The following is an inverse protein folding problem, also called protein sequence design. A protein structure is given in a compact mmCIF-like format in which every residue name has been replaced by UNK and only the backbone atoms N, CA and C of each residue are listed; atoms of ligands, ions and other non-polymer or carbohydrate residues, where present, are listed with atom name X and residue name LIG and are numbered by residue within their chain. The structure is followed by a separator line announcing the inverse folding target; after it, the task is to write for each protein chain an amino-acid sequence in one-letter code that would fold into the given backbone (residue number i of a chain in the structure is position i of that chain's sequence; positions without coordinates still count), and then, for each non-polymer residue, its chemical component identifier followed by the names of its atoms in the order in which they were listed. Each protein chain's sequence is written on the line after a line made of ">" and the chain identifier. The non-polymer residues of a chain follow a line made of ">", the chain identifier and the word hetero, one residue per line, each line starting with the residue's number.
data_IF_693080219551
#
_entry.id   IF_693080219551
#
_cell.length_a   1.000
_cell.length_b   1.000
_cell.length_c   1.000
_cell.angle_alpha   90.00
_cell.angle_beta   90.00
_cell.angle_gamma   90.00
#
_symmetry.space_group_name_H-M   'P 1'
#
loop_
_entity.id
_entity.type
_entity.pdbx_description
1 polymer ?
#
# COMPACT_ATOMS: atom_id res chain seq x y z
N UNK A 1 30.72 49.83 28.17
CA UNK A 1 30.01 50.10 26.71
C UNK A 1 29.48 48.70 26.42
N UNK A 2 28.18 48.75 26.73
CA UNK A 2 27.03 47.01 26.25
C UNK A 2 26.94 47.60 24.69
N UNK A 3 27.86 46.82 23.88
CA UNK A 3 26.76 46.87 22.90
C UNK A 3 25.47 46.02 22.50
N UNK A 4 24.59 46.50 22.67
CA UNK A 4 23.15 46.37 22.13
C UNK A 4 23.42 46.29 20.65
N UNK A 5 23.28 45.14 20.53
CA UNK A 5 23.04 44.39 19.25
C UNK A 5 21.23 44.55 18.80
N UNK A 6 20.49 45.46 18.14
CA UNK A 6 19.80 45.20 17.67
C UNK A 6 19.17 43.98 17.20
N UNK A 7 18.60 43.22 17.99
CA UNK A 7 18.11 42.13 16.63
C UNK A 7 16.72 43.37 16.13
N UNK A 8 16.78 43.50 14.42
CA UNK A 8 16.62 43.49 13.41
C UNK A 8 15.72 42.51 13.45
N UNK A 9 14.53 41.92 14.02
CA UNK A 9 13.27 40.85 13.52
C UNK A 9 12.77 41.25 11.67
N UNK A 10 13.31 40.70 11.52
CA UNK A 10 12.99 40.24 9.96
C UNK A 10 11.90 40.19 9.57
N UNK A 11 10.56 40.58 9.68
CA UNK A 11 9.22 40.48 9.72
C UNK A 11 8.90 40.30 8.27
N UNK A 12 8.31 39.14 7.32
CA UNK A 12 8.47 39.08 6.27
C UNK A 12 6.65 38.95 6.25
N UNK A 13 6.09 38.87 5.01
CA UNK A 13 4.90 38.86 4.78
C UNK A 13 4.78 37.89 3.59
N UNK A 14 3.74 36.79 3.92
CA UNK A 14 4.15 35.20 3.12
C UNK A 14 2.38 35.44 2.59
N UNK A 15 2.22 35.08 1.77
CA UNK A 15 0.65 34.90 1.32
C UNK A 15 0.04 33.59 0.86
N UNK A 16 -0.84 33.21 2.17
CA UNK A 16 -1.14 31.91 2.16
C UNK A 16 -2.38 31.33 1.08
N UNK A 17 -3.04 32.21 -0.06
CA UNK A 17 -3.79 32.02 -0.47
C UNK A 17 -4.03 31.18 -1.41
N UNK A 18 -2.59 30.17 -2.08
CA UNK A 18 -3.32 29.45 -2.83
C UNK A 18 -2.90 27.85 -2.06
N UNK A 19 -2.21 28.12 -1.16
CA UNK A 19 -1.97 27.03 -0.53
C UNK A 19 -3.27 26.22 0.17
N UNK A 20 -4.02 26.57 0.84
CA UNK A 20 -5.38 26.41 1.71
C UNK A 20 -6.24 25.15 0.70
N UNK A 21 -6.59 25.79 -0.07
CA UNK A 21 -7.39 25.04 -0.80
C UNK A 21 -6.82 23.76 -1.42
N UNK A 22 -5.20 23.89 -1.97
CA UNK A 22 -4.81 23.22 -2.33
C UNK A 22 -4.32 21.43 -1.70
N UNK A 23 -3.85 21.95 -0.32
CA UNK A 23 -3.45 21.08 0.44
C UNK A 23 -4.72 20.75 1.29
N UNK A 24 -5.86 21.31 1.42
CA UNK A 24 -6.85 20.64 2.04
C UNK A 24 -7.54 19.23 0.71
N UNK A 25 -7.65 19.58 -0.49
CA UNK A 25 -7.60 18.65 -1.18
C UNK A 25 -7.04 17.54 -1.21
N UNK A 26 -5.54 17.64 -1.20
CA UNK A 26 -4.72 16.88 -1.05
C UNK A 26 -5.03 15.50 0.10
N UNK A 27 -4.65 16.88 1.33
CA UNK A 27 -4.67 15.67 2.46
C UNK A 27 -5.87 14.98 2.76
N UNK A 28 -6.74 15.73 2.05
CA UNK A 28 -8.17 14.78 1.99
C UNK A 28 -8.19 13.63 0.89
N UNK A 29 -8.25 13.98 0.03
CA UNK A 29 -7.28 12.38 -1.53
C UNK A 29 -6.69 11.13 -0.54
N UNK A 30 -5.29 11.69 0.53
CA UNK A 30 -4.59 11.12 1.14
C UNK A 30 -5.51 10.37 2.06
N UNK A 31 -5.81 11.22 3.00
CA UNK A 31 -6.58 10.44 4.17
C UNK A 31 -7.61 9.50 3.48
N UNK A 32 -8.72 9.91 2.38
CA UNK A 32 -9.50 8.64 2.20
C UNK A 32 -8.76 7.57 0.61
N UNK A 33 -7.17 7.55 0.38
CA UNK A 33 -7.31 6.37 -0.14
C UNK A 33 -6.03 5.89 0.57
N UNK A 34 -5.41 6.78 1.10
CA UNK A 34 -4.23 6.28 1.88
C UNK A 34 -4.85 5.21 3.28
N UNK A 35 -5.97 6.04 3.98
CA UNK A 35 -6.26 4.88 5.28
C UNK A 35 -6.86 3.28 4.56
N UNK A 36 -7.59 3.26 3.97
CA UNK A 36 -8.50 2.13 3.25
C UNK A 36 -7.16 1.14 2.38
N UNK A 37 -6.11 1.72 1.86
CA UNK A 37 -5.17 1.35 1.45
C UNK A 37 -3.92 0.41 2.75
N UNK A 38 -3.30 1.40 3.57
CA UNK A 38 -2.70 0.79 4.35
C UNK A 38 -3.43 0.12 5.36
N UNK A 39 -4.41 0.09 6.00
CA UNK A 39 -4.83 -1.03 6.80
C UNK A 39 -5.30 -2.49 5.40
N UNK A 40 -5.76 -2.14 4.26
CA UNK A 40 -5.66 -3.52 3.53
C UNK A 40 -4.05 -3.85 3.13
N UNK A 41 -2.90 -3.12 3.47
CA UNK A 41 -1.60 -3.45 3.51
C UNK A 41 -1.55 -4.25 4.55
N UNK A 42 -1.55 -3.53 5.70
CA UNK A 42 -1.25 -4.12 6.68
C UNK A 42 -1.58 -4.99 7.59
N UNK A 43 -3.21 -5.71 6.70
CA UNK A 43 -3.22 -7.08 6.51
C UNK A 43 -2.40 -8.30 5.79
N UNK A 44 -1.83 -7.64 4.78
CA UNK A 44 -1.10 -8.73 3.90
C UNK A 44 0.38 -8.84 4.74
N UNK A 45 0.50 -7.35 5.04
CA UNK A 45 1.79 -7.71 5.65
C UNK A 45 1.65 -8.81 6.97
N UNK A 46 0.81 -8.79 7.56
CA UNK A 46 0.60 -9.52 8.98
C UNK A 46 0.43 -10.78 8.03
N UNK A 47 -0.09 -11.41 7.36
CA UNK A 47 -0.06 -12.48 6.68
C UNK A 47 1.47 -13.45 6.14
N UNK A 48 1.74 -12.13 5.17
CA UNK A 48 3.94 -12.53 5.41
C UNK A 48 4.59 -12.38 6.27
N UNK A 49 4.13 -11.96 7.55
CA UNK A 49 5.02 -12.31 8.90
C UNK A 49 4.62 -13.36 9.29
N UNK A 50 3.31 -14.31 9.28
CA UNK A 50 2.92 -15.48 9.53
C UNK A 50 3.64 -16.55 9.05
N UNK A 51 3.72 -16.20 7.28
CA UNK A 51 4.70 -17.06 7.06
C UNK A 51 5.95 -16.74 7.07
N UNK A 52 6.34 -16.08 8.51
CA UNK A 52 7.98 -15.90 8.37
C UNK A 52 9.04 -15.42 7.31
N UNK A 53 8.46 -14.37 6.52
CA UNK A 53 8.73 -13.39 5.72
C UNK A 53 9.87 -12.43 6.27
N UNK A 54 10.80 -12.07 6.07
CA UNK A 54 11.68 -11.03 6.51
C UNK A 54 10.98 -9.58 6.06
N UNK A 55 10.93 -9.92 4.35
CA UNK A 55 10.23 -8.69 3.72
C UNK A 55 8.86 -8.32 4.36
N UNK A 56 8.11 -9.27 5.14
CA UNK A 56 6.49 -8.81 5.84
C UNK A 56 6.72 -7.64 7.05
N UNK A 57 8.31 -8.03 7.99
CA UNK A 57 8.50 -7.12 8.74
C UNK A 57 8.68 -5.34 8.24
N UNK A 58 9.35 -5.22 7.67
CA UNK A 58 9.69 -4.09 6.74
C UNK A 58 8.34 -3.06 6.18
N UNK A 59 7.42 -4.29 5.39
CA UNK A 59 6.41 -3.83 5.07
C UNK A 59 5.13 -3.20 6.31
N UNK A 60 5.28 -4.30 7.18
CA UNK A 60 4.39 -4.01 8.24
C UNK A 60 4.93 -2.46 9.06
N UNK A 61 6.06 -2.46 9.05
CA UNK A 61 6.55 -0.97 9.85
C UNK A 61 6.43 0.20 8.98
N UNK A 62 6.65 0.20 7.71
CA UNK A 62 6.33 1.00 6.83
C UNK A 62 4.99 1.73 7.09
N UNK A 63 3.73 0.03 6.42
CA UNK A 63 2.21 0.64 6.98
C UNK A 63 2.09 1.42 8.54
N UNK A 64 2.43 0.73 9.09
CA UNK A 64 2.56 1.23 10.59
C UNK A 64 2.76 2.81 10.36
N UNK A 65 4.16 3.14 10.08
CA UNK A 65 4.33 4.79 10.19
C UNK A 65 3.30 5.54 9.30
N UNK A 66 3.09 4.91 8.33
CA UNK A 66 1.69 5.71 7.22
C UNK A 66 0.41 6.17 7.60
N UNK A 67 -0.10 5.02 8.66
CA UNK A 67 -1.26 5.12 9.79
C UNK A 67 -1.36 6.28 10.84
N UNK A 68 -0.09 5.79 11.25
CA UNK A 68 0.26 7.05 12.51
C UNK A 68 0.02 8.54 11.66
N UNK A 69 0.67 8.70 10.61
CA UNK A 69 0.55 10.29 10.09
C UNK A 69 -0.55 10.28 9.64
N UNK A 70 -1.45 9.49 8.87
CA UNK A 70 -2.78 9.29 8.36
C UNK A 70 -3.61 10.10 9.77
N UNK A 71 -3.16 9.71 10.60
CA UNK A 71 -3.97 9.79 11.87
C UNK A 71 -4.00 11.55 12.75
N UNK A 72 -2.97 11.90 11.88
CA UNK A 72 -2.64 13.24 12.20
C UNK A 72 -3.14 14.60 11.45
N UNK A 73 -3.23 13.71 9.67
CA UNK A 73 -4.16 15.00 8.84
C UNK A 73 -5.67 15.34 9.30
N UNK A 74 -6.55 14.80 9.98
CA UNK A 74 -7.59 15.87 10.64
C UNK A 74 -7.34 16.88 11.29
N UNK A 75 -6.25 17.05 12.00
CA UNK A 75 -5.86 17.75 12.94
C UNK A 75 -5.19 19.08 11.56
N UNK A 76 -4.52 18.90 10.78
CA UNK A 76 -4.10 19.69 9.60
C UNK A 76 -5.01 20.20 9.11
N UNK A 77 -5.77 19.13 8.37
CA UNK A 77 -6.95 19.95 7.89
C UNK A 77 -7.81 20.83 8.40
N UNK A 78 -7.91 20.63 9.50
CA UNK A 78 -8.75 21.45 10.48
C UNK A 78 -8.09 22.85 10.98
N UNK A 79 -6.55 22.70 10.87
CA UNK A 79 -5.57 23.93 10.68
C UNK A 79 -6.27 24.64 9.36
N UNK A 80 -6.12 24.12 8.43
CA UNK A 80 -6.37 24.51 7.14
C UNK A 80 -7.48 25.45 6.95
N UNK A 81 -8.62 24.52 7.34
CA UNK A 81 -9.81 24.71 7.46
C UNK A 81 -10.42 26.16 8.15
N UNK A 82 -8.85 27.23 9.40
CA UNK A 82 -9.17 27.85 9.97
C UNK A 82 -8.23 29.45 9.62
N UNK A 83 -8.19 28.90 8.34
CA UNK A 83 -7.40 29.99 8.02
C UNK A 83 -5.73 29.83 8.29
N UNK A 84 -5.20 29.36 8.60
CA UNK A 84 -3.96 28.38 9.16
C UNK A 84 -3.82 29.36 10.70
N UNK A 85 -4.88 29.31 10.95
CA UNK A 85 -4.92 28.90 12.42
C UNK A 85 -5.27 28.19 13.51
N UNK A 86 -3.59 28.02 14.13
CA UNK A 86 -3.94 26.71 15.36
C UNK A 86 -4.89 26.88 16.27
N UNK A 87 -5.90 26.73 16.67
CA UNK A 87 -7.09 26.26 18.03
C UNK A 87 -6.35 25.66 18.55
N UNK A 88 -5.84 24.37 18.59
CA UNK A 88 -5.54 24.08 19.38
C UNK A 88 -4.04 23.89 20.65
N UNK A 89 -3.64 22.95 21.48
CA UNK A 89 -3.05 22.92 21.95
C UNK A 89 -1.78 22.83 21.73
N UNK A 90 -0.94 23.13 21.89
CA UNK A 90 0.92 23.45 21.37
C UNK A 90 1.26 21.75 21.51
N UNK A 91 1.31 21.18 22.35
CA UNK A 91 1.78 20.06 22.57
C UNK A 91 0.83 19.38 20.88
N UNK A 92 -0.21 19.33 20.78
CA UNK A 92 -1.12 19.04 19.52
C UNK A 92 0.03 18.81 17.91
N UNK A 93 0.36 20.37 17.88
CA UNK A 93 1.16 20.75 17.30
C UNK A 93 2.14 20.31 16.77
N UNK A 94 3.13 19.81 18.13
CA UNK A 94 4.43 19.34 18.65
C UNK A 94 4.16 18.02 17.48
N UNK A 95 3.33 17.09 18.30
CA UNK A 95 2.78 15.73 18.11
C UNK A 95 2.56 15.65 16.03
N UNK A 96 1.49 16.75 15.60
CA UNK A 96 1.49 16.64 13.87
C UNK A 96 2.92 17.12 13.15
N UNK A 97 3.57 17.57 13.82
CA UNK A 97 5.12 17.78 13.03
C UNK A 97 5.87 16.38 13.08
N UNK A 98 6.12 15.83 14.80
CA UNK A 98 6.70 14.81 14.68
C UNK A 98 6.06 13.55 14.42
N UNK A 99 4.56 13.25 13.79
CA UNK A 99 3.92 12.43 13.19
C UNK A 99 4.45 12.28 11.85
N UNK A 100 4.09 13.71 11.05
CA UNK A 100 5.03 14.57 9.67
C UNK A 100 6.23 13.63 9.64
N UNK A 101 7.12 14.29 10.33
CA UNK A 101 8.91 14.02 10.26
C UNK A 101 9.08 12.49 10.06
N UNK A 102 8.42 11.45 11.31
CA UNK A 102 8.49 10.35 11.51
C UNK A 102 7.80 9.73 10.67
N UNK A 103 6.94 9.94 10.11
CA UNK A 103 6.66 9.27 8.68
C UNK A 103 7.48 9.22 7.16
N UNK A 104 8.13 10.47 7.08
CA UNK A 104 9.06 10.45 5.96
C UNK A 104 10.33 9.86 6.38
N UNK A 105 11.48 10.15 7.44
CA UNK A 105 12.41 9.27 7.68
C UNK A 105 12.14 7.78 8.09
N UNK A 106 11.39 7.31 8.83
CA UNK A 106 10.67 5.82 8.65
C UNK A 106 10.51 5.73 7.31
N UNK A 107 9.50 5.46 6.46
CA UNK A 107 9.16 5.32 5.14
C UNK A 107 10.71 5.26 4.74
N UNK A 108 11.64 6.57 4.39
CA UNK A 108 12.73 6.15 3.88
C UNK A 108 13.38 4.89 4.06
N UNK A 109 13.85 4.71 5.62
CA UNK A 109 14.71 3.76 5.99
C UNK A 109 14.39 2.53 5.68
N UNK A 110 12.68 2.50 5.66
CA UNK A 110 12.05 0.82 5.23
C UNK A 110 12.22 0.79 3.72
N UNK A 111 11.80 1.62 3.19
CA UNK A 111 12.18 1.57 1.55
C UNK A 111 13.78 0.96 1.15
N UNK A 112 14.73 1.63 1.92
CA UNK A 112 16.33 0.94 1.62
C UNK A 112 16.46 -0.14 2.07
N UNK A 113 15.47 -1.03 3.65
CA UNK A 113 15.47 -2.13 4.17
C UNK A 113 14.89 -3.21 2.84
N UNK A 114 13.47 -2.49 1.95
CA UNK A 114 13.33 -3.22 1.23
C UNK A 114 14.00 -3.37 -0.32
N UNK A 115 14.49 -2.34 -0.46
CA UNK A 115 15.38 -2.54 -2.00
C UNK A 115 17.15 -3.49 -1.67
N UNK A 116 17.92 -3.10 -0.38
CA UNK A 116 18.51 -3.84 0.40
C UNK A 116 18.58 -5.09 0.13
N UNK A 117 17.35 -5.86 0.84
CA UNK A 117 16.10 -7.10 1.17
C UNK A 117 16.62 -7.78 -0.67
N UNK A 118 15.74 -7.40 -1.07
CA UNK A 118 16.01 -7.50 -2.59
C UNK A 118 17.28 -7.58 -3.60
N UNK A 119 18.17 -6.67 -2.81
CA UNK A 119 19.59 -6.77 -3.49
C UNK A 119 20.44 -7.82 -3.29
N UNK A 120 20.28 -8.15 -1.63
CA UNK A 120 20.74 -9.28 -1.58
C UNK A 120 20.13 -10.44 -1.70
N UNK A 121 19.03 -10.64 -1.90
CA UNK A 121 18.11 -11.86 -2.55
C UNK A 121 18.86 -12.22 -3.73
N UNK A 122 18.73 -11.05 -4.87
CA UNK A 122 19.15 -11.58 -6.13
C UNK A 122 20.75 -11.52 -6.39
N UNK A 123 21.12 -10.55 -5.80
CA UNK A 123 22.88 -10.79 -6.17
C UNK A 123 24.19 -11.73 -4.84
N UNK A 124 23.46 -11.99 -3.78
CA UNK A 124 23.72 -12.73 -2.85
C UNK A 124 23.14 -13.95 -2.32
N UNK A 125 22.24 -14.73 -3.01
CA UNK A 125 21.29 -15.39 -2.27
C UNK A 125 21.93 -16.50 -1.40
N UNK A 126 23.41 -17.00 -1.17
CA UNK A 126 23.67 -18.05 -0.11
C UNK A 126 24.33 -17.30 1.09
N UNK A 127 25.04 -15.72 0.32
CA UNK A 127 26.06 -15.33 1.35
C UNK A 127 25.57 -14.27 2.55
N UNK A 128 24.69 -13.72 2.46
CA UNK A 128 24.12 -13.24 3.61
C UNK A 128 22.73 -13.42 3.58
N UNK A 129 22.45 -14.50 3.91
CA UNK A 129 21.10 -15.01 4.99
C UNK A 129 21.30 -15.26 5.76
N UNK A 130 21.71 -14.98 6.93
CA UNK A 130 21.57 -14.15 8.28
C UNK A 130 20.96 -12.68 8.13
N UNK A 131 21.76 -12.11 7.36
CA UNK A 131 21.08 -10.35 6.90
C UNK A 131 19.66 -10.49 6.74
N UNK A 132 19.31 -11.53 6.24
CA UNK A 132 18.27 -11.87 5.93
C UNK A 132 17.25 -12.72 6.68
N UNK A 133 17.25 -12.68 7.77
CA UNK A 133 16.45 -13.11 9.28
C UNK A 133 15.64 -12.62 9.63
N UNK A 134 14.58 -13.05 10.03
CA UNK A 134 13.65 -12.68 10.39
C UNK A 134 13.85 -11.86 11.81
N UNK A 135 15.04 -12.53 12.81
CA UNK A 135 15.47 -11.66 13.80
C UNK A 135 16.16 -10.17 13.40
N UNK A 136 17.54 -10.49 12.56
CA UNK A 136 18.14 -9.13 11.41
C UNK A 136 16.75 -8.33 11.48
N UNK A 137 15.77 -8.50 10.41
CA UNK A 137 14.73 -7.94 10.44
C UNK A 137 13.94 -7.21 10.95
N UNK A 138 13.74 -7.49 12.37
CA UNK A 138 13.13 -6.90 13.64
C UNK A 138 14.06 -6.05 14.52
N UNK A 139 15.47 -6.48 14.17
CA UNK A 139 16.29 -5.75 14.65
C UNK A 139 16.77 -4.36 14.30
N UNK A 140 16.56 -4.40 12.54
CA UNK A 140 16.92 -3.13 11.99
C UNK A 140 15.38 -2.02 12.17
N UNK A 141 14.33 -3.07 12.38
CA UNK A 141 13.28 -2.36 12.70
C UNK A 141 13.46 -1.47 13.44
N UNK A 142 13.43 -1.78 14.64
CA UNK A 142 13.92 -1.40 16.29
C UNK A 142 15.20 -0.39 16.07
N UNK A 143 15.84 -0.33 15.30
CA UNK A 143 17.10 0.78 15.18
C UNK A 143 16.84 2.06 14.60
N UNK A 144 15.94 1.83 13.62
CA UNK A 144 15.20 2.66 12.61
C UNK A 144 14.55 3.58 13.78
N UNK A 145 12.90 3.11 14.39
CA UNK A 145 12.47 3.67 15.08
C UNK A 145 12.92 4.05 15.94
N UNK A 146 14.13 3.65 16.88
CA UNK A 146 14.85 4.53 18.01
C UNK A 146 15.78 5.81 17.59
N UNK A 147 15.89 5.43 16.48
CA UNK A 147 16.79 6.62 15.65
C UNK A 147 15.87 7.33 15.31
N UNK A 148 15.02 7.30 14.81
CA UNK A 148 14.22 8.56 14.46
C UNK A 148 13.65 9.44 15.32
N UNK A 149 12.87 8.12 16.26
CA UNK A 149 11.98 8.87 17.66
C UNK A 149 13.26 9.77 18.15
N UNK A 150 14.36 9.11 18.48
CA UNK A 150 15.15 10.18 19.22
C UNK A 150 16.00 11.34 18.52
N UNK A 151 15.91 11.59 17.35
CA UNK A 151 16.06 12.78 16.56
C UNK A 151 14.84 13.55 16.50
N UNK A 152 13.49 12.87 16.44
CA UNK A 152 12.52 13.64 16.12
C UNK A 152 11.97 14.39 18.12
N UNK A 153 12.38 13.76 19.05
CA UNK A 153 12.46 14.46 20.47
C UNK A 153 12.50 15.72 20.47
N UNK A 154 13.94 16.50 19.30
CA UNK A 154 14.01 17.54 19.21
C UNK A 154 12.67 18.64 18.79
N UNK A 155 11.40 17.80 18.53
CA UNK A 155 10.69 19.10 18.15
C UNK A 155 9.67 18.94 19.59
N UNK A 156 9.70 18.23 20.20
CA UNK A 156 9.07 18.97 21.73
C UNK A 156 10.05 19.71 22.70
N UNK A 157 11.16 19.62 22.74
CA UNK A 157 12.15 20.96 23.19
C UNK A 157 12.00 22.40 22.59
N UNK A 158 11.64 22.60 21.34
CA UNK A 158 11.94 23.90 20.63
C UNK A 158 10.00 24.21 20.71
N UNK A 159 10.07 25.59 20.44
CA UNK A 159 8.62 26.27 20.48
C UNK A 159 8.06 26.56 19.07
N UNK A 160 7.39 25.59 18.68
CA UNK A 160 6.95 25.13 17.34
C UNK A 160 6.19 26.38 16.77
N UNK A 161 5.33 26.99 17.92
CA UNK A 161 3.96 27.73 17.71
C UNK A 161 4.95 28.92 17.72
N UNK A 162 4.63 29.67 16.69
CA UNK A 162 5.07 31.10 16.37
C UNK A 162 3.39 31.94 16.19
N UNK A 163 4.11 33.02 16.38
CA UNK A 163 3.17 34.21 16.03
C UNK A 163 2.53 35.06 14.57
N UNK A 164 2.13 34.44 13.57
CA UNK A 164 2.21 35.18 12.12
C UNK A 164 1.54 36.99 12.32
N UNK A 165 2.24 37.70 11.72
CA UNK A 165 1.34 39.03 11.95
C UNK A 165 0.39 39.53 11.81
N UNK A 166 -0.56 38.67 11.92
CA UNK A 166 -1.94 38.30 11.55
C UNK A 166 -2.47 38.13 13.27
N UNK A 167 -1.40 37.75 14.07
CA UNK A 167 -1.30 37.28 15.53
C UNK A 167 -1.90 36.03 15.31
N UNK A 168 -2.19 35.33 14.39
CA UNK A 168 -2.87 33.81 14.49
C UNK A 168 -1.50 33.02 14.66
N UNK A 169 -2.06 31.82 15.31
CA UNK A 169 -0.69 30.99 15.71
C UNK A 169 -1.02 29.80 14.62
N UNK A 170 0.57 30.14 14.43
CA UNK A 170 1.12 29.31 13.29
C UNK A 170 1.85 27.86 13.62
N UNK A 171 2.03 26.68 13.01
CA UNK A 171 2.18 25.30 13.37
C UNK A 171 3.51 25.21 12.60
N UNK A 172 5.26 24.56 13.21
CA UNK A 172 6.22 24.53 12.76
C UNK A 172 6.27 25.36 10.97
N UNK A 173 6.12 26.57 11.32
CA UNK A 173 6.56 27.86 10.36
C UNK A 173 7.04 28.78 10.97
N UNK A 174 8.54 28.91 10.95
CA UNK A 174 9.94 29.46 11.56
C UNK A 174 10.34 30.24 10.32
N UNK A 175 10.07 31.71 10.03
CA UNK A 175 10.57 32.34 9.18
C UNK A 175 11.35 33.95 10.32
N UNK A 176 12.19 34.57 9.82
CA UNK A 176 13.45 33.54 9.38
C UNK A 176 13.88 32.12 10.14
N UNK A 177 14.27 31.56 9.04
CA UNK A 177 14.99 29.76 10.22
C UNK A 177 15.79 30.20 11.38
N UNK A 178 16.12 29.54 12.01
CA UNK A 178 16.37 29.90 13.75
C UNK A 178 17.99 28.71 13.70
N UNK A 179 18.51 28.99 14.23
CA UNK A 179 20.09 28.97 14.07
C UNK A 179 20.54 27.10 14.85
N UNK A 180 19.11 26.96 15.28
CA UNK A 180 19.03 25.19 15.83
C UNK A 180 18.77 24.56 14.43
N UNK A 181 18.02 24.99 13.55
CA UNK A 181 17.44 24.30 12.62
C UNK A 181 18.60 23.79 11.03
N UNK A 182 19.43 24.47 11.27
CA UNK A 182 20.55 24.77 10.58
C UNK A 182 21.22 23.19 10.42
N UNK A 183 21.70 22.87 11.79
CA UNK A 183 22.43 21.50 12.15
C UNK A 183 21.78 20.30 11.89
N UNK A 184 20.22 20.38 12.17
CA UNK A 184 19.20 19.41 11.69
C UNK A 184 19.16 19.50 10.55
N UNK A 185 18.88 20.45 9.72
CA UNK A 185 18.63 19.97 8.10
C UNK A 185 19.48 19.85 7.54
N UNK A 186 20.97 19.99 7.86
CA UNK A 186 22.41 19.56 7.32
C UNK A 186 22.19 17.95 7.49
N UNK A 187 21.94 17.41 8.21
CA UNK A 187 21.74 15.91 9.19
C UNK A 187 20.75 15.41 8.09
N UNK A 188 19.66 15.74 8.26
CA UNK A 188 18.22 15.70 7.19
C UNK A 188 18.38 15.63 5.63
N UNK A 189 19.60 16.23 5.42
CA UNK A 189 20.16 15.98 3.82
C UNK A 189 20.64 15.08 3.73
N UNK A 190 21.31 14.87 4.89
CA UNK A 190 23.12 14.00 4.33
C UNK A 190 22.30 12.64 4.69
N UNK A 191 22.03 12.59 6.08
CA UNK A 191 21.92 11.23 6.29
C UNK A 191 20.38 10.89 6.02
N UNK A 192 19.26 11.50 6.18
CA UNK A 192 18.02 11.61 5.87
C UNK A 192 18.09 11.16 4.05
N UNK A 193 18.55 11.70 3.75
CA UNK A 193 18.03 11.55 1.33
C UNK A 193 19.98 11.24 1.54
N UNK A 194 20.63 11.96 1.40
CA UNK A 194 21.42 11.51 0.51
C UNK A 194 22.33 10.19 0.89
N UNK A 195 22.23 9.47 1.83
CA UNK A 195 22.65 8.69 1.99
C UNK A 195 21.66 6.93 1.48
N UNK A 196 20.37 7.06 1.80
CA UNK A 196 19.29 6.78 1.44
C UNK A 196 19.22 6.58 -0.34
N UNK A 197 19.78 7.93 -0.87
CA UNK A 197 19.88 8.01 -2.05
C UNK A 197 20.45 6.87 -2.83
N UNK A 198 21.88 6.96 -2.07
CA UNK A 198 23.07 5.87 -2.48
C UNK A 198 22.81 4.12 -2.23
N UNK A 199 22.04 3.96 -1.45
CA UNK A 199 21.71 2.66 -1.21
C UNK A 199 20.62 2.53 -2.15
N UNK A 200 19.29 3.21 -2.26
CA UNK A 200 18.40 3.08 -3.41
C UNK A 200 18.96 2.50 -4.46
N UNK A 201 19.80 3.97 -5.39
CA UNK A 201 20.40 4.15 -6.02
C UNK A 201 21.20 2.44 -6.90
N UNK A 202 22.61 2.26 -5.85
CA UNK A 202 23.45 1.00 -5.82
C UNK A 202 22.61 -0.44 -6.05
N UNK A 203 21.82 -0.54 -4.90
CA UNK A 203 20.80 -1.56 -5.39
C UNK A 203 19.84 -1.51 -6.11
N UNK A 204 19.04 -0.68 -6.74
CA UNK A 204 18.63 -0.43 -8.30
C UNK A 204 19.27 -1.33 -9.15
N UNK A 205 20.76 -0.52 -9.41
CA UNK A 205 21.28 -0.89 -10.53
C UNK A 205 21.84 -2.10 -10.44
N UNK A 206 22.25 -2.68 -8.94
CA UNK A 206 23.09 -3.87 -9.20
C UNK A 206 22.02 -4.79 -9.26
N UNK A 207 20.38 -4.60 -9.10
CA UNK A 207 19.43 -6.21 -9.00
C UNK A 207 18.92 -6.04 -10.62
N UNK A 208 19.11 -4.71 -10.98
CA UNK A 208 18.56 -4.51 -12.67
C UNK A 208 20.03 -5.55 -13.63
N UNK A 209 21.08 -5.39 -13.44
CA UNK A 209 22.07 -5.63 -13.31
C UNK A 209 22.05 -7.73 -13.28
N UNK A 210 22.25 -7.70 -11.90
CA UNK A 210 21.77 -9.37 -11.88
C UNK A 210 20.87 -9.96 -12.26
N UNK A 211 19.87 -9.25 -12.24
CA UNK A 211 18.07 -9.87 -13.26
C UNK A 211 18.38 -10.17 -14.13
N UNK A 212 19.20 -9.39 -15.02
CA UNK A 212 19.17 -9.25 -16.91
C UNK A 212 20.01 -9.86 -16.88
N UNK A 213 21.03 -10.50 -16.24
CA UNK A 213 21.89 -12.26 -16.35
C UNK A 213 21.76 -13.61 -15.50
N UNK A 214 20.09 -13.43 -14.89
CA UNK A 214 20.16 -14.64 -14.32
C UNK A 214 19.54 -15.39 -15.65
N UNK A 215 19.93 -16.45 -15.40
CA UNK A 215 19.26 -17.20 -16.37
C UNK A 215 18.00 -18.64 -16.15
N UNK A 216 18.11 -18.52 -15.22
CA UNK A 216 17.13 -19.53 -14.45
C UNK A 216 16.02 -19.25 -13.80
N UNK A 217 16.09 -17.66 -13.65
CA UNK A 217 14.90 -17.21 -12.56
C UNK A 217 13.73 -17.10 -13.93
N UNK A 218 12.19 -17.38 -13.41
CA UNK A 218 11.12 -17.05 -14.35
C UNK A 218 11.21 -16.02 -14.88
N UNK A 219 10.59 -15.56 -16.03
CA UNK A 219 10.58 -14.18 -16.60
C UNK A 219 9.72 -13.31 -15.96
N UNK A 220 8.52 -13.66 -15.31
CA UNK A 220 7.15 -13.14 -14.08
C UNK A 220 8.11 -12.56 -13.40
N UNK A 221 8.97 -13.76 -12.65
CA UNK A 221 9.35 -13.24 -11.34
C UNK A 221 10.48 -12.22 -11.31
N UNK A 222 11.27 -12.59 -12.42
CA UNK A 222 12.19 -11.24 -12.63
C UNK A 222 11.23 -9.48 -12.90
N UNK A 223 10.37 -9.91 -13.60
CA UNK A 223 9.59 -8.32 -13.91
C UNK A 223 8.79 -7.88 -12.43
N UNK A 224 8.23 -8.94 -11.46
CA UNK A 224 8.03 -8.37 -10.46
C UNK A 224 9.15 -8.20 -9.36
N UNK A 225 10.18 -8.43 -9.50
CA UNK A 225 11.42 -8.42 -8.75
C UNK A 225 11.95 -6.49 -9.46
N UNK A 226 12.04 -6.57 -10.55
CA UNK A 226 12.58 -4.93 -11.01
C UNK A 226 11.48 -3.86 -11.08
N UNK A 227 10.15 -4.33 -11.20
CA UNK A 227 9.17 -3.28 -10.69
C UNK A 227 9.00 -3.15 -9.19
N UNK A 228 9.44 -3.88 -8.22
CA UNK A 228 9.30 -3.45 -6.66
C UNK A 228 10.83 -2.69 -6.56
N UNK A 229 11.97 -2.75 -7.14
CA UNK A 229 13.02 -1.96 -6.78
C UNK A 229 13.06 -0.74 -7.43
N UNK A 230 12.55 -0.71 -8.85
CA UNK A 230 11.44 0.42 -9.79
C UNK A 230 10.34 1.26 -8.57
N UNK A 231 9.69 0.78 -8.06
CA UNK A 231 8.61 1.54 -7.31
C UNK A 231 9.02 1.88 -6.05
N UNK A 232 10.30 0.95 -5.43
CA UNK A 232 10.65 2.05 -4.17
C UNK A 232 11.83 3.55 -4.63
N UNK A 233 12.27 3.18 -5.30
CA UNK A 233 13.14 4.55 -6.04
C UNK A 233 12.26 5.31 -6.80
N UNK A 234 11.26 4.98 -7.13
CA UNK A 234 10.41 6.18 -7.57
C UNK A 234 9.57 7.02 -7.28
N UNK A 235 9.10 5.84 -5.59
CA UNK A 235 9.16 7.03 -4.29
C UNK A 235 9.72 7.97 -3.66
N UNK A 236 10.49 7.36 -3.86
CA UNK A 236 11.76 7.98 -3.18
C UNK A 236 11.99 9.78 -3.76
N UNK A 237 12.22 9.60 -5.18
CA UNK A 237 12.94 10.80 -6.15
C UNK A 237 10.99 10.92 -6.31
N UNK A 238 10.08 11.40 -6.09
CA UNK A 238 8.81 11.71 -6.56
C UNK A 238 8.33 12.25 -5.08
N UNK A 239 8.58 11.62 -4.17
CA UNK A 239 7.39 12.12 -3.13
C UNK A 239 9.24 12.55 -1.75
N UNK A 240 10.09 12.09 -1.76
CA UNK A 240 10.83 12.86 -0.84
C UNK A 240 11.71 13.76 -1.32
N UNK A 241 12.73 13.60 -2.90
CA UNK A 241 13.58 14.12 -3.44
C UNK A 241 13.24 15.79 -3.34
N UNK A 242 11.57 16.12 -3.42
CA UNK A 242 11.63 17.47 -3.57
C UNK A 242 11.73 18.20 -2.25
N UNK A 243 11.46 18.00 -1.25
CA UNK A 243 11.71 18.49 -0.48
C UNK A 243 12.82 18.51 0.71
N UNK A 244 13.38 17.47 0.33
CA UNK A 244 15.35 17.50 0.51
C UNK A 244 15.70 18.53 -0.02
N UNK A 245 15.72 18.90 -1.60
CA UNK A 245 16.01 19.88 -2.42
C UNK A 245 16.10 20.94 -1.80
N UNK A 246 14.05 21.28 -1.59
CA UNK A 246 14.23 22.99 -1.06
C UNK A 246 14.37 22.97 0.50
N UNK A 247 14.34 22.10 0.93
CA UNK A 247 15.27 22.21 2.46
C UNK A 247 16.62 22.48 2.84
N UNK A 248 17.43 21.77 1.49
CA UNK A 248 18.53 22.53 1.58
C UNK A 248 18.94 23.57 0.86
N UNK A 249 17.86 24.49 -0.21
CA UNK A 249 18.06 25.32 -0.74
C UNK A 249 17.70 26.52 0.28
N UNK A 250 16.47 26.34 0.62
CA UNK A 250 16.18 27.22 1.40
C UNK A 250 17.66 27.48 2.88
N UNK A 251 17.88 25.98 3.44
CA UNK A 251 19.21 26.20 5.08
C UNK A 251 20.13 27.09 4.04
N UNK A 252 20.44 26.95 2.86
CA UNK A 252 21.54 27.96 2.17
C UNK A 252 21.12 29.75 1.76
N UNK A 253 20.40 29.91 1.39
CA UNK A 253 20.06 30.71 0.42
C UNK A 253 18.71 31.42 1.06
N UNK A 254 18.01 31.32 2.43
CA UNK A 254 17.42 32.30 2.87
C UNK A 254 18.61 33.38 3.78
N UNK A 255 18.43 34.45 3.47
CA UNK A 255 18.74 35.72 3.44
C UNK A 255 18.38 37.12 3.88
N UNK A 256 16.82 37.14 3.18
CA UNK A 256 15.96 38.00 3.26
C UNK A 256 14.78 37.74 2.63
N UNK A 257 13.45 38.48 3.52
CA UNK A 257 12.12 38.33 2.74
C UNK A 257 11.35 38.05 1.70
N UNK A 258 12.48 38.59 0.50
CA UNK A 258 11.65 38.29 -0.75
C UNK A 258 12.04 36.71 -1.52
N UNK A 259 13.47 36.36 -1.07
CA UNK A 259 13.51 35.19 -1.03
C UNK A 259 12.78 34.17 -0.26
N UNK A 260 12.43 34.40 0.79
CA UNK A 260 11.32 33.20 1.57
C UNK A 260 10.07 33.66 0.93
N UNK A 261 9.55 34.67 0.74
CA UNK A 261 8.30 34.42 -0.32
C UNK A 261 8.27 33.60 -0.99
N UNK A 262 9.04 33.73 -1.81
CA UNK A 262 9.78 33.12 -3.15
C UNK A 262 9.56 31.65 -2.86
N UNK A 263 10.39 30.89 -2.06
CA UNK A 263 10.55 29.91 -1.73
C UNK A 263 9.43 28.92 -1.12
N UNK A 264 8.84 29.63 0.23
CA UNK A 264 7.75 29.86 0.58
C UNK A 264 6.65 28.67 -0.05
N UNK A 265 6.46 28.90 -1.26
CA UNK A 265 5.18 27.75 -1.86
C UNK A 265 5.78 26.57 -2.79
N UNK A 266 7.57 26.50 -2.34
CA UNK A 266 7.94 25.65 -3.41
C UNK A 266 8.48 24.79 -2.24
N UNK A 267 8.75 24.71 -1.02
CA UNK A 267 9.09 23.94 0.27
C UNK A 267 7.71 23.30 0.43
N UNK A 268 6.90 24.18 0.88
CA UNK A 268 5.22 24.21 1.66
C UNK A 268 4.86 23.03 0.33
N UNK A 269 5.07 22.95 -1.21
CA UNK A 269 4.33 22.24 -2.12
C UNK A 269 5.11 20.65 -2.17
N UNK A 270 6.36 21.01 -1.59
CA UNK A 270 7.49 20.05 -1.45
C UNK A 270 7.15 19.09 -0.49
N UNK A 271 6.74 19.58 0.78
CA UNK A 271 6.63 19.03 1.42
C UNK A 271 5.06 18.32 1.42
N UNK A 272 4.11 18.73 1.25
CA UNK A 272 2.80 17.93 0.50
C UNK A 272 3.15 17.00 -0.68
N UNK A 273 4.43 16.58 -1.43
CA UNK A 273 4.84 15.46 -2.10
C UNK A 273 4.94 14.36 -1.18
N UNK A 274 5.78 14.76 0.01
CA UNK A 274 6.69 13.41 1.00
C UNK A 274 4.69 12.61 1.38
N UNK A 275 3.68 13.52 1.36
CA UNK A 275 2.39 12.73 2.27
C UNK A 275 1.93 11.70 1.08
N UNK A 276 2.05 12.07 -0.43
CA UNK A 276 2.04 10.93 -1.75
C UNK A 276 2.50 9.74 -1.31
N UNK A 277 3.26 9.35 -0.10
CA UNK A 277 3.78 8.29 0.35
C UNK A 277 2.70 7.30 0.74
N UNK A 278 2.31 7.63 1.67
CA UNK A 278 0.74 6.59 2.29
C UNK A 278 0.30 6.32 0.98
N UNK A 279 0.14 6.59 0.17
CA UNK A 279 -1.00 6.37 -1.28
C UNK A 279 -0.21 5.44 -1.75
N UNK A 280 1.26 6.04 -2.43
CA UNK A 280 2.07 5.02 -3.38
C UNK A 280 2.48 3.70 -2.73
N UNK A 281 3.15 3.45 -1.30
CA UNK A 281 3.13 2.57 -0.73
C UNK A 281 2.30 0.94 -0.52
N UNK A 282 1.05 1.19 -0.66
CA UNK A 282 0.38 0.10 -0.64
C UNK A 282 0.69 -0.59 -2.29
N UNK A 283 0.96 -0.10 -3.02
CA UNK A 283 1.40 -0.52 -4.65
C UNK A 283 2.56 -1.25 -4.04
N UNK A 284 3.59 -0.56 -2.98
CA UNK A 284 4.59 -2.15 -2.96
C UNK A 284 4.22 -3.74 -2.91
N UNK A 285 2.95 -3.57 -2.36
CA UNK A 285 2.26 -5.09 -1.89
C UNK A 285 1.56 -5.62 -3.13
N UNK A 286 1.47 -4.85 -4.14
CA UNK A 286 0.82 -5.46 -5.78
C UNK A 286 2.18 -6.23 -6.56
N UNK A 287 3.46 -6.15 -6.04
CA UNK A 287 4.56 -6.63 -6.65
C UNK A 287 5.12 -7.89 -5.85
N UNK A 288 4.52 -7.79 -4.32
CA UNK A 288 4.89 -8.97 -3.58
C UNK A 288 3.64 -10.28 -3.63
N UNK A 289 2.58 -10.20 -4.38
CA UNK A 289 1.64 -10.90 -3.98
C UNK A 289 0.39 -10.71 -5.06
N UNK A 290 0.04 -11.49 -5.75
CA UNK A 290 -1.36 -11.61 -7.00
C UNK A 290 -2.01 -11.08 -5.87
N UNK A 291 -2.50 -11.98 -4.72
CA UNK A 291 -4.06 -11.78 -4.54
C UNK A 291 -3.67 -10.21 -3.39
N UNK A 292 -2.73 -10.10 -2.85
CA UNK A 292 -2.68 -8.57 -2.72
C UNK A 292 -3.10 -7.48 -4.01
N UNK A 293 -2.73 -7.86 -4.86
CA UNK A 293 -2.75 -7.13 -5.96
C UNK A 293 -4.36 -6.92 -6.21
N UNK A 294 -4.68 -8.24 -6.53
CA UNK A 294 -6.45 -7.76 -6.78
C UNK A 294 -7.29 -7.24 -5.92
N UNK A 295 -6.90 -7.15 -4.34
CA UNK A 295 -7.40 -6.84 -3.34
C UNK A 295 -7.34 -5.27 -3.49
N UNK A 296 -6.16 -4.85 -3.87
CA UNK A 296 -6.02 -3.53 -3.71
C UNK A 296 -6.63 -2.71 -5.12
N UNK A 297 -6.62 -3.12 -6.09
CA UNK A 297 -7.05 -2.85 -6.70
C UNK A 297 -8.93 -2.68 -6.75
N UNK A 298 -9.37 -3.47 -6.07
CA UNK A 298 -10.76 -3.46 -5.69
C UNK A 298 -11.16 -2.64 -4.25
N UNK A 299 -10.06 -2.16 -3.69
CA UNK A 299 -9.95 -1.33 -2.69
C UNK A 299 -9.80 0.43 -3.47
N UNK A 300 -8.91 0.65 -3.83
CA UNK A 300 -8.55 1.95 -4.38
C UNK A 300 -8.75 1.56 -5.72
N UNK A 301 -8.79 1.30 -6.65
CA UNK A 301 -9.09 1.64 -8.27
C UNK A 301 -10.06 1.49 -8.60
N UNK A 302 -10.98 0.30 -7.80
CA UNK A 302 -12.36 0.31 -8.19
C UNK A 302 -13.52 1.54 -7.82
N UNK A 303 -13.22 2.38 -6.46
CA UNK A 303 -14.20 3.30 -6.13
C UNK A 303 -13.34 4.64 -7.09
N UNK A 304 -11.99 4.96 -7.03
CA UNK A 304 -11.74 6.21 -7.87
C UNK A 304 -11.67 5.93 -8.98
N UNK A 305 -12.29 4.77 -10.35
CA UNK A 305 -13.06 4.47 -11.12
C UNK A 305 -14.28 4.79 -11.39
N UNK A 306 -14.86 4.65 -10.65
CA UNK A 306 -16.40 4.74 -9.89
C UNK A 306 -16.67 6.21 -9.79
N UNK A 307 -16.00 7.11 -9.14
CA UNK A 307 -15.77 8.07 -9.04
C UNK A 307 -15.88 9.07 -9.89
N UNK A 308 -14.59 8.67 -10.97
CA UNK A 308 -14.64 9.49 -11.94
C UNK A 308 -15.33 9.13 -13.46
N UNK A 309 -15.90 7.67 -13.73
CA UNK A 309 -16.68 7.46 -14.55
C UNK A 309 -17.97 8.58 -14.18
N UNK A 310 -18.28 8.22 -12.97
CA UNK A 310 -19.88 9.24 -11.98
C UNK A 310 -19.74 10.28 -12.80
N UNK A 311 -18.87 11.01 -12.52
CA UNK A 311 -17.99 12.25 -13.06
C UNK A 311 -18.13 12.83 -14.56
N UNK A 312 -17.69 12.11 -15.41
CA UNK A 312 -18.10 11.77 -16.64
C UNK A 312 -19.49 11.40 -17.55
N UNK A 313 -19.86 11.17 -16.67
CA UNK A 313 -21.37 10.90 -16.87
C UNK A 313 -22.47 12.18 -17.03
N UNK A 314 -22.08 12.62 -15.83
CA UNK A 314 -22.78 13.65 -14.91
C UNK A 314 -22.68 15.11 -16.25
N UNK A 315 -21.98 15.34 -17.08
CA UNK A 315 -21.52 16.38 -17.88
C UNK A 315 -22.13 15.94 -19.59
N UNK A 316 -22.85 14.61 -19.37
CA UNK A 316 -23.62 14.97 -21.10
C UNK A 316 -24.96 14.51 -20.73
N UNK A 317 -25.30 15.61 -19.85
CA UNK A 317 -27.29 15.08 -19.80
C UNK A 317 -27.75 16.51 -20.81
N UNK A 318 -27.84 15.99 -21.66
CA UNK A 318 -28.65 16.96 -22.74
C UNK A 318 -30.19 17.31 -22.33
N UNK A 319 -30.33 18.34 -22.08
CA UNK A 319 -31.93 18.52 -21.48
C UNK A 319 -33.13 17.93 -22.56
N UNK A 320 -33.95 17.05 -21.80
CA UNK A 320 -34.43 16.23 -23.15
C UNK A 320 -35.90 16.95 -23.58
N UNK A 321 -35.51 16.85 -25.09
CA UNK A 321 -36.91 17.91 -25.99
C UNK A 321 -37.76 16.88 -25.96
N UNK A 322 -38.67 17.53 -25.45
CA UNK A 322 -40.41 16.38 -26.08
C UNK A 322 -40.43 16.42 -27.27
N UNK A 323 -40.29 15.16 -27.98
CA UNK A 323 -41.49 14.82 -29.04
C UNK A 323 -41.93 13.92 -29.26
N UNK A 324 -43.08 13.92 -28.87
CA UNK A 324 -44.18 12.98 -29.35
C UNK A 324 -43.94 12.26 -30.78
N UNK A 325 -43.54 10.65 -30.39
CA UNK A 325 -44.18 9.86 -32.18
C UNK A 325 -45.18 8.38 -31.83
N UNK A 326 -46.16 9.23 -32.53
CA UNK A 326 -47.42 8.53 -32.58
C UNK A 326 -46.68 6.74 -32.60
N UNK A 327 -47.54 5.63 -31.89
CA UNK A 327 -47.58 4.30 -32.32
C UNK A 327 -48.47 3.80 -33.20
N UNK A 328 -47.52 3.16 -34.32
CA UNK A 328 -48.24 1.92 -35.07
C UNK A 328 -47.76 0.49 -34.89
N UNK A 329 -48.45 0.01 -34.03
CA UNK A 329 -48.68 -1.87 -34.39
C UNK A 329 -48.74 -2.71 -35.77
N UNK A 330 -47.35 -3.42 -36.00
CA UNK A 330 -47.73 -4.64 -36.58
C UNK A 330 -46.61 -5.15 -36.81
N UNK A 331 -46.73 -6.53 -36.10
CA UNK A 331 -45.66 -7.74 -37.01
C UNK A 331 -44.08 -8.40 -35.91
N UNK A 332 -44.66 -9.12 -35.27
CA UNK A 332 -44.11 -10.55 -35.09
C UNK A 332 -42.57 -10.73 -35.40
N UNK A 333 -42.16 -11.05 -34.26
CA UNK A 333 -40.41 -11.32 -33.87
C UNK A 333 -39.66 -11.68 -33.13
N UNK A 334 -39.41 -12.79 -32.62
CA UNK A 334 -38.32 -13.26 -31.66
C UNK A 334 -36.91 -12.09 -31.57
N UNK A 335 -36.68 -12.26 -29.72
CA UNK A 335 -35.99 -11.30 -29.59
C UNK A 335 -34.50 -11.91 -29.89
N UNK A 336 -33.49 -11.24 -31.44
CA UNK A 336 -32.06 -12.30 -31.79
C UNK A 336 -31.12 -11.19 -30.84
N UNK A 337 -30.63 -12.04 -29.45
CA UNK A 337 -29.60 -11.87 -28.64
C UNK A 337 -28.65 -11.97 -29.71
N UNK A 338 -27.46 -11.04 -29.97
CA UNK A 338 -26.46 -10.80 -30.78
C UNK A 338 -25.18 -10.70 -30.18
N UNK A 339 -24.55 -12.13 -30.20
CA UNK A 339 -23.74 -12.67 -29.26
C UNK A 339 -22.41 -11.79 -30.40
N UNK A 340 -21.33 -11.39 -30.04
CA UNK A 340 -19.96 -11.23 -30.60
C UNK A 340 -18.87 -11.83 -30.18
N UNK A 341 -18.56 -12.89 -31.04
CA UNK A 341 -17.75 -13.88 -31.05
C UNK A 341 -16.51 -13.70 -32.26
N UNK A 342 -15.47 -13.23 -31.89
CA UNK A 342 -14.42 -13.19 -32.94
C UNK A 342 -14.08 -14.59 -32.99
N UNK A 343 -13.79 -15.05 -34.39
CA UNK A 343 -13.08 -16.20 -34.63
C UNK A 343 -12.43 -16.05 -35.65
N UNK A 344 -11.17 -16.26 -35.53
CA UNK A 344 -10.11 -16.40 -36.20
C UNK A 344 -10.05 -17.61 -36.93
N UNK A 345 -10.16 -18.15 -38.40
CA UNK A 345 -10.22 -19.47 -39.23
C UNK A 345 -8.83 -19.95 -39.23
N UNK A 346 -8.84 -21.74 -38.87
CA UNK A 346 -7.63 -22.55 -39.83
C UNK A 346 -8.77 -23.64 -40.29
N UNK A 347 -8.36 -23.64 -41.29
CA UNK A 347 -9.34 -24.58 -42.46
C UNK A 347 -8.95 -26.55 -41.87
N UNK A 348 -10.21 -26.82 -41.63
CA UNK A 348 -10.59 -28.16 -42.76
C UNK A 348 -9.64 -30.03 -42.26
N UNK A 349 -10.47 -30.29 -41.74
CA UNK A 349 -11.03 -31.45 -42.72
C UNK A 349 -11.54 -32.44 -42.27
N UNK A 350 -13.07 -33.08 -42.32
CA UNK A 350 -13.89 -33.49 -42.92
C UNK A 350 -14.29 -35.08 -42.67
N UNK A 351 -15.01 -35.85 -41.79
CA UNK A 351 -15.67 -37.27 -41.86
C UNK A 351 -16.80 -37.54 -40.92
N UNK A 352 -18.44 -37.14 -40.98
CA UNK A 352 -19.36 -38.27 -40.66
C UNK A 352 -19.90 -38.53 -39.26
N UNK A 353 -21.30 -37.59 -38.91
CA UNK A 353 -22.27 -38.25 -37.94
C UNK A 353 -22.35 -38.77 -36.80
N UNK A 354 -23.54 -39.26 -35.54
CA UNK A 354 -24.05 -38.30 -35.10
C UNK A 354 -24.16 -38.88 -34.04
N UNK A 355 -23.78 -37.61 -32.97
CA UNK A 355 -24.53 -38.08 -31.38
C UNK A 355 -23.99 -36.90 -30.30
N UNK A 356 -25.23 -36.06 -30.20
CA UNK A 356 -24.81 -34.89 -29.82
C UNK A 356 -25.26 -35.28 -28.16
N UNK A 357 -23.91 -35.34 -27.39
CA UNK A 357 -23.98 -34.94 -25.66
C UNK A 357 -22.86 -33.84 -25.98
N UNK A 358 -23.57 -32.79 -25.22
CA UNK A 358 -22.47 -31.77 -25.26
C UNK A 358 -21.84 -31.69 -23.80
N UNK A 359 -20.84 -32.25 -23.77
CA UNK A 359 -20.26 -32.46 -22.36
C UNK A 359 -19.20 -31.14 -22.20
N UNK A 360 -19.05 -30.08 -21.22
CA UNK A 360 -18.36 -28.85 -21.08
C UNK A 360 -17.14 -29.79 -20.14
N UNK A 361 -16.05 -29.75 -21.05
CA UNK A 361 -14.85 -30.19 -20.43
C UNK A 361 -13.89 -28.36 -20.56
N UNK A 362 -13.99 -27.86 -19.40
CA UNK A 362 -12.77 -26.72 -18.79
C UNK A 362 -11.13 -27.70 -18.37
N UNK A 363 -10.34 -27.85 -18.98
CA UNK A 363 -9.19 -28.62 -18.69
C UNK A 363 -8.81 -27.50 -18.07
N UNK A 364 -8.79 -27.47 -16.19
CA UNK A 364 -7.37 -26.78 -15.60
C UNK A 364 -6.75 -28.33 -15.17
N UNK A 365 -5.51 -27.30 -15.30
CA UNK A 365 -4.69 -29.03 -14.78
C UNK A 365 -4.47 -28.89 -13.49
N UNK A 366 -4.52 -30.37 -12.98
CA UNK A 366 -4.28 -31.07 -11.85
C UNK A 366 -5.28 -30.68 -10.11
N UNK A 367 -5.71 -31.49 -9.65
CA UNK A 367 -6.60 -32.05 -8.76
C UNK A 367 -7.88 -31.48 -8.37
N UNK A 368 -8.93 -31.90 -8.44
CA UNK A 368 -10.12 -33.13 -8.00
C UNK A 368 -11.31 -33.05 -8.41
N UNK A 369 -12.01 -34.13 -8.83
CA UNK A 369 -13.44 -34.19 -9.24
C UNK A 369 -14.47 -34.45 -8.57
N UNK A 370 -15.44 -33.93 -8.06
CA UNK A 370 -16.52 -34.18 -7.35
C UNK A 370 -17.98 -33.77 -9.08
N UNK A 371 -18.95 -34.76 -8.94
CA UNK A 371 -19.64 -34.01 -9.81
C UNK A 371 -20.60 -34.02 -9.22
N UNK A 372 -21.44 -32.61 -9.44
CA UNK A 372 -22.34 -31.97 -9.82
C UNK A 372 -23.81 -32.48 -10.13
N UNK A 373 -24.66 -33.34 -9.89
CA UNK A 373 -25.68 -33.33 -10.92
C UNK A 373 -26.86 -32.20 -10.87
N UNK A 374 -26.96 -31.68 -11.05
CA UNK A 374 -28.24 -30.75 -11.48
C UNK A 374 -29.65 -31.60 -11.62
N UNK A 375 -30.69 -31.61 -10.91
CA UNK A 375 -31.86 -32.18 -11.59
C UNK A 375 -32.84 -30.77 -11.44
N UNK A 376 -33.03 -30.75 -12.61
CA UNK A 376 -34.15 -29.05 -12.91
C UNK A 376 -35.64 -29.71 -12.43
N UNK A 377 -35.74 -29.55 -11.35
CA UNK A 377 -37.53 -29.34 -10.80
C UNK A 377 -37.93 -27.63 -10.55
N UNK A 378 -38.80 -27.49 -12.06
CA UNK A 378 -39.98 -26.10 -11.96
C UNK A 378 -40.63 -26.31 -10.86
N UNK A 379 -40.96 -25.51 -9.87
CA UNK A 379 -42.14 -25.25 -9.42
C UNK A 379 -42.55 -23.67 -8.71
N UNK A 380 -43.03 -22.98 -10.02
CA UNK A 380 -43.57 -21.02 -10.03
C UNK A 380 -44.28 -21.31 -8.47
N UNK A 381 -43.95 -20.41 -7.76
CA UNK A 381 -45.35 -19.54 -6.89
C UNK A 381 -44.71 -18.42 -6.63
N UNK A 382 -45.64 -17.46 -7.40
CA UNK A 382 -45.63 -15.65 -7.32
C UNK A 382 -46.22 -15.59 -5.79
N UNK A 383 -45.89 -15.13 -4.74
CA UNK A 383 -46.68 -13.53 -4.14
C UNK A 383 -46.15 -12.53 -4.02
N UNK A 384 -47.49 -11.82 -4.28
CA UNK A 384 -47.00 -10.26 -4.37
C UNK A 384 -47.64 -9.37 -3.46
N UNK A 385 -47.38 -9.00 -2.67
CA UNK A 385 -48.17 -7.84 -1.47
C UNK A 385 -48.60 -6.66 -2.50
N UNK A 386 -49.70 -6.45 -1.49
CA UNK A 386 -50.69 -5.44 -1.78
C UNK A 386 -50.23 -4.23 -1.83
N UNK A 387 -49.13 -3.63 -1.94
CA UNK A 387 -48.33 -2.28 -2.13
C UNK A 387 -47.49 -1.60 -2.52
N UNK A 388 -46.42 -2.30 -3.86
CA UNK A 388 -46.00 -1.94 -4.89
C UNK A 388 -44.74 -1.58 -4.61
N UNK A 389 -43.97 -2.21 -3.34
CA UNK A 389 -42.35 -1.58 -3.09
C UNK A 389 -41.99 -3.08 -2.56
N UNK A 390 -40.52 -3.47 -3.22
CA UNK A 390 -39.72 -3.97 -2.92
C UNK A 390 -39.06 -3.57 -1.32
N UNK A 391 -39.32 -4.21 -0.99
CA UNK A 391 -38.67 -4.66 0.94
C UNK A 391 -37.65 -5.46 1.04
N UNK A 392 -36.48 -5.25 1.37
CA UNK A 392 -35.51 -6.08 2.06
C UNK A 392 -35.59 -6.53 3.03
N UNK A 393 -35.87 -7.44 3.60
CA UNK A 393 -36.05 -7.72 5.29
C UNK A 393 -34.13 -8.81 5.14
N UNK A 394 -33.38 -8.52 6.18
CA UNK A 394 -32.85 -9.49 6.42
C UNK A 394 -32.69 -10.65 6.85
N UNK A 395 -32.89 -12.03 6.49
CA UNK A 395 -32.75 -13.13 8.01
C UNK A 395 -31.66 -13.73 7.65
N UNK A 396 -31.77 -13.75 9.23
CA UNK A 396 -30.06 -14.20 9.72
C UNK A 396 -30.46 -15.54 9.93
N UNK A 397 -29.81 -16.04 8.80
CA UNK A 397 -29.62 -18.21 8.80
C UNK A 397 -29.18 -18.95 9.62
N UNK A 398 -29.32 -19.84 10.83
CA UNK A 398 -28.15 -20.62 11.33
C UNK A 398 -27.99 -21.55 10.19
N UNK A 399 -26.75 -22.15 10.84
CA UNK A 399 -25.65 -23.26 10.17
C UNK A 399 -26.22 -24.53 10.07
N UNK A 400 -26.65 -25.03 8.92
CA UNK A 400 -27.22 -26.59 8.55
C UNK A 400 -26.41 -27.47 9.01
N UNK A 401 -26.80 -28.69 9.41
CA UNK A 401 -26.68 -30.12 9.96
C UNK A 401 -25.38 -30.54 8.75
N UNK A 402 -24.83 -30.33 7.77
CA UNK A 402 -23.93 -30.60 6.48
C UNK A 402 -22.67 -30.35 7.02
N UNK A 403 -22.38 -28.92 8.08
CA UNK A 403 -21.60 -28.59 8.38
C UNK A 403 -20.33 -29.27 9.19
N UNK A 404 -21.40 -29.75 10.60
CA UNK A 404 -21.21 -30.43 11.73
C UNK A 404 -20.05 -32.14 11.51
N UNK A 405 -20.82 -32.74 9.97
CA UNK A 405 -20.09 -34.24 9.56
C UNK A 405 -18.98 -33.75 8.73
N UNK A 406 -18.89 -33.17 8.36
CA UNK A 406 -17.38 -32.22 7.69
C UNK A 406 -16.43 -32.08 9.01
N UNK A 407 -16.53 -31.43 9.41
CA UNK A 407 -15.63 -31.27 10.59
C UNK A 407 -15.25 -32.55 11.53
N UNK A 408 -16.19 -33.13 11.37
CA UNK A 408 -15.74 -34.88 12.10
C UNK A 408 -15.14 -35.98 11.13
N UNK A 409 -15.07 -35.60 10.16
CA UNK A 409 -14.23 -36.41 8.52
C UNK A 409 -13.40 -35.82 9.10
N UNK A 410 -13.07 -34.56 8.76
CA UNK A 410 -11.44 -33.46 9.08
C UNK A 410 -10.67 -34.29 10.57
N UNK A 411 -11.11 -34.37 11.23
CA UNK A 411 -10.55 -34.56 12.57
C UNK A 411 -10.34 -36.38 12.40
N UNK A 412 -10.62 -37.16 11.98
CA UNK A 412 -10.85 -38.73 11.90
C UNK A 412 -9.36 -38.28 10.70
N UNK A 413 -9.41 -37.99 9.97
CA UNK A 413 -8.22 -37.71 8.61
C UNK A 413 -7.01 -37.74 9.65
N UNK A 414 -7.02 -36.20 10.20
CA UNK A 414 -6.08 -35.60 11.00
C UNK A 414 -5.73 -36.91 12.11
N UNK A 415 -6.23 -37.52 13.09
CA UNK A 415 -5.74 -38.70 13.72
C UNK A 415 -4.95 -39.75 13.02
N UNK A 416 -5.45 -40.28 11.82
CA UNK A 416 -5.35 -41.11 10.88
C UNK A 416 -3.56 -40.70 10.46
N UNK A 417 -3.69 -39.59 9.95
CA UNK A 417 -2.26 -38.82 9.43
C UNK A 417 -1.26 -39.09 10.85
N UNK A 418 -1.66 -38.65 11.84
CA UNK A 418 -0.68 -38.59 13.16
C UNK A 418 -0.11 -39.77 13.34
N UNK A 419 -1.05 -40.37 13.34
CA UNK A 419 -0.72 -42.20 14.37
C UNK A 419 0.06 -43.05 12.98
N UNK A 420 -0.25 -42.27 11.59
CA UNK A 420 0.67 -43.30 10.58
C UNK A 420 2.38 -42.68 10.26
N UNK A 421 2.23 -41.03 11.01
CA UNK A 421 3.76 -41.02 11.06
C UNK A 421 4.14 -41.40 12.06
N UNK A 422 3.87 -41.29 13.50
CA UNK A 422 4.34 -41.97 14.80
C UNK A 422 4.91 -43.35 14.39
N UNK A 423 4.08 -44.17 14.01
CA UNK A 423 4.35 -45.66 13.01
C UNK A 423 5.72 -45.73 12.02
N UNK A 424 5.52 -44.63 11.64
CA UNK A 424 7.06 -44.35 10.65
C UNK A 424 8.35 -43.91 11.28
N UNK A 425 8.07 -43.10 12.41
CA UNK A 425 9.19 -42.47 13.16
C UNK A 425 9.72 -43.89 14.29
N UNK A 426 9.05 -44.54 14.39
CA UNK A 426 9.56 -45.60 15.60
C UNK A 426 10.01 -47.30 14.43
N UNK A 427 9.66 -47.12 13.12
CA UNK A 427 10.43 -48.11 12.30
C UNK A 427 11.32 -47.66 12.03
N UNK A 428 11.83 -46.36 11.84
CA UNK A 428 12.74 -45.60 11.77
C UNK A 428 13.99 -45.38 12.84
N UNK A 429 13.64 -45.60 13.95
CA UNK A 429 14.47 -45.53 15.26
C UNK A 429 14.47 -47.09 15.58
N UNK A 430 13.58 -47.72 15.65
CA UNK A 430 13.73 -49.68 15.56
C UNK A 430 14.97 -49.70 14.35
N UNK A 431 14.97 -49.06 13.03
CA UNK A 431 15.97 -49.40 11.77
C UNK A 431 17.53 -49.10 12.26
N UNK A 432 17.59 -48.00 13.35
CA UNK A 432 18.68 -47.21 13.14
C UNK A 432 19.61 -48.08 14.56
N UNK A 433 18.60 -48.72 15.27
CA UNK A 433 18.98 -49.37 16.54
C UNK A 433 19.41 -50.93 16.19
N UNK A 434 18.92 -51.63 15.24
CA UNK A 434 18.95 -52.75 14.23
C UNK A 434 20.23 -53.04 13.92
N UNK A 435 20.75 -51.57 12.68
CA UNK A 435 21.91 -51.37 12.00
C UNK A 435 23.18 -51.03 13.17
N UNK A 436 22.71 -49.82 14.22
CA UNK A 436 23.78 -50.18 15.44
C UNK A 436 24.28 -51.81 15.88
N UNK A 437 23.69 -52.19 16.22
CA UNK A 437 23.79 -53.62 16.54
C UNK A 437 24.49 -54.39 15.70
N UNK A 438 24.15 -54.41 14.58
CA UNK A 438 24.88 -55.01 13.38
C UNK A 438 26.52 -54.81 13.57
N UNK A 439 27.21 -53.13 13.62
CA UNK A 439 27.79 -52.73 13.36
C UNK A 439 28.77 -52.99 14.46
N UNK A 440 28.47 -53.63 15.47
CA UNK A 440 28.99 -54.43 16.61
C UNK A 440 29.76 -55.53 16.90
N UNK A 441 28.71 -56.34 15.75
CA UNK A 441 29.21 -57.30 15.95
C UNK A 441 30.51 -58.29 14.61
N UNK A 442 30.54 -56.70 14.01
CA UNK A 442 31.69 -56.54 12.56
C UNK A 442 33.15 -56.54 13.05
N UNK A 443 33.52 -56.23 14.64
CA UNK A 443 35.01 -56.25 15.01
C UNK A 443 35.41 -56.99 16.11
#
# INVERSE_FOLDING_TARGET
>A
MVYTMSEDMMNCTIRHEIHQYLFSCVYILVLLVGVPSNLYSLYHAALQLNQKNELGVYLMNLTVSDLLYLASLPLWLQYFFQDDDWSHREWLCQLCGFLLYENIYISIGFLCCISLDRYLAVVHPLRFTSLRSMSAAWLVSVIIWLKEIAVGVVFFRHKELSKDRKNQSVCFEHYPMQPWEYPINYYRFIIGFMFPLAILSISYLCVLRAVGRSVGTQPDQKTRIRQLVSSTVLIFLVCFSPYHIFLLVRTLLERDCNFIAEIFNYYHLSLLLTTLNCVADPALYCFVSESARRGLYRAIVRPIVRILCCCCRRGNANPATDSQEVATDNNNGHPTVVLLTHTSTLNNFKTNTPTKNTIFITQTDVKTIIPLIVQNNGHSDKYVDSDGKPSCVIGIEEPSQDTERTQETERQLKQSSEQSGTKLVEALEQWDLDNKTARKDSI
#
